data_IF_837054391741
#
_entry.id   IF_837054391741
#
_cell.length_a   1.000
_cell.length_b   1.000
_cell.length_c   1.000
_cell.angle_alpha   90.00
_cell.angle_beta   90.00
_cell.angle_gamma   90.00
#
_symmetry.space_group_name_H-M   'P 1'
#
loop_
_entity.id
_entity.type
_entity.pdbx_description
1 polymer ?
#
# COMPACT_ATOMS: atom_id res chain seq x y z
N UNK A 1 28.04 12.65 -15.95
CA UNK A 1 27.47 11.96 -16.69
C UNK A 1 25.94 11.65 -16.19
N UNK A 2 24.93 12.40 -16.92
CA UNK A 2 23.85 11.88 -16.74
C UNK A 2 23.15 10.61 -16.99
N UNK A 3 22.56 10.07 -16.15
CA UNK A 3 21.70 8.78 -16.44
C UNK A 3 20.65 9.02 -17.36
N UNK A 4 20.06 7.57 -17.94
CA UNK A 4 19.24 8.25 -19.32
C UNK A 4 17.75 7.83 -18.19
N UNK A 5 16.89 8.63 -18.80
CA UNK A 5 15.57 8.75 -18.11
C UNK A 5 14.85 7.82 -17.70
N UNK A 6 15.01 6.14 -18.63
CA UNK A 6 14.57 5.05 -18.21
C UNK A 6 15.32 4.59 -16.81
N UNK A 7 16.45 5.20 -16.57
CA UNK A 7 17.38 4.58 -15.04
C UNK A 7 16.93 5.53 -13.88
N UNK A 8 16.42 6.56 -13.82
CA UNK A 8 15.85 7.42 -12.84
C UNK A 8 14.28 7.45 -12.91
N UNK A 9 13.98 6.64 -11.37
CA UNK A 9 12.15 7.06 -11.13
C UNK A 9 13.01 7.90 -10.08
N UNK A 10 11.72 8.99 -10.22
CA UNK A 10 12.53 10.22 -9.22
C UNK A 10 11.26 10.32 -7.90
N UNK A 11 11.12 9.07 -7.06
CA UNK A 11 10.19 9.11 -6.84
C UNK A 11 9.87 7.98 -5.17
N UNK A 12 10.95 7.36 -5.03
CA UNK A 12 11.27 6.42 -3.97
C UNK A 12 12.26 7.21 -3.12
N UNK A 13 11.74 8.32 -2.09
CA UNK A 13 12.84 8.31 -0.89
C UNK A 13 13.45 7.13 -0.55
N UNK A 14 14.76 6.66 0.14
CA UNK A 14 14.98 5.29 0.47
C UNK A 14 13.93 4.67 1.39
N UNK A 15 13.60 5.43 2.43
CA UNK A 15 12.66 4.98 3.13
C UNK A 15 11.52 3.82 3.07
N UNK A 16 10.64 4.48 1.71
CA UNK A 16 9.61 4.16 1.16
C UNK A 16 9.54 2.66 0.71
N UNK A 17 10.38 1.81 0.75
CA UNK A 17 10.89 0.76 -0.08
C UNK A 17 10.70 -0.35 1.22
N UNK A 18 11.25 0.35 2.10
CA UNK A 18 11.22 -0.57 3.56
C UNK A 18 10.03 -1.05 4.30
N UNK A 19 9.01 -0.12 4.43
CA UNK A 19 7.79 -0.26 4.41
C UNK A 19 6.89 -1.60 4.98
N UNK A 20 6.82 -2.19 5.84
CA UNK A 20 5.95 -3.15 5.61
C UNK A 20 4.44 -3.36 5.41
N UNK A 21 3.95 -4.58 5.32
CA UNK A 21 2.41 -4.63 4.36
C UNK A 21 1.62 -4.02 6.02
N UNK A 22 2.02 -4.68 7.23
CA UNK A 22 0.79 -4.41 8.39
C UNK A 22 0.92 -2.60 8.90
N UNK A 23 2.21 -2.27 8.70
CA UNK A 23 2.10 -0.52 9.32
C UNK A 23 1.50 -0.19 8.03
N UNK A 24 1.18 -0.35 6.63
CA UNK A 24 0.85 0.07 5.87
C UNK A 24 -0.68 -0.11 6.10
N UNK A 25 -1.17 -0.96 6.62
CA UNK A 25 -2.68 -1.40 6.68
C UNK A 25 -3.25 -0.55 8.06
N UNK A 26 -2.21 -0.26 8.64
CA UNK A 26 -2.86 0.43 10.30
C UNK A 26 -2.83 2.22 9.92
N UNK A 27 -1.74 2.28 8.62
CA UNK A 27 -1.68 3.94 8.39
C UNK A 27 -2.73 4.25 7.78
N UNK A 28 -3.24 3.38 6.87
CA UNK A 28 -4.27 3.20 5.95
C UNK A 28 -5.83 3.60 7.42
N UNK A 29 -5.69 2.40 7.93
CA UNK A 29 -6.98 2.72 8.99
C UNK A 29 -6.72 3.93 10.32
N UNK A 30 -5.50 4.62 10.15
CA UNK A 30 -6.55 5.84 10.98
C UNK A 30 -6.98 6.89 10.12
N UNK A 31 -7.11 7.02 9.24
CA UNK A 31 -7.14 8.36 8.29
C UNK A 31 -8.62 7.78 7.85
N UNK A 32 -9.55 9.14 8.21
CA UNK A 32 -10.61 9.24 7.36
C UNK A 32 -11.10 9.09 5.90
N UNK A 33 -9.74 9.56 5.58
CA UNK A 33 -10.11 9.72 3.60
C UNK A 33 -9.85 8.34 3.50
N UNK A 34 -9.75 7.42 4.12
CA UNK A 34 -9.45 5.71 3.38
C UNK A 34 -10.69 5.09 3.95
N UNK A 35 -11.42 5.59 4.83
CA UNK A 35 -12.64 5.09 5.42
C UNK A 35 -13.54 4.11 4.52
N UNK A 36 -13.77 4.38 3.25
CA UNK A 36 -14.31 3.90 2.05
C UNK A 36 -14.04 2.63 1.43
N UNK A 37 -12.35 2.98 1.47
CA UNK A 37 -11.65 1.55 1.28
C UNK A 37 -11.32 0.49 2.03
N UNK A 38 -10.50 0.72 3.25
CA UNK A 38 -10.35 0.33 4.60
C UNK A 38 -10.78 0.31 5.77
N UNK A 39 -11.50 -0.05 6.53
CA UNK A 39 -11.95 0.39 7.67
C UNK A 39 -12.08 -0.62 8.86
N UNK A 40 -11.93 0.09 10.30
CA UNK A 40 -12.03 -1.22 11.36
C UNK A 40 -13.41 -1.45 11.41
N UNK A 41 -13.78 -2.77 11.96
CA UNK A 41 -15.01 -3.48 11.78
C UNK A 41 -14.92 -4.47 12.64
N UNK A 42 -15.64 -4.73 13.77
CA UNK A 42 -15.81 -5.76 14.74
C UNK A 42 -15.33 -6.01 15.76
N UNK A 43 -14.19 -6.71 16.77
CA UNK A 43 -13.59 -6.59 17.53
C UNK A 43 -12.26 -5.68 17.81
N UNK A 44 -11.59 -5.88 18.55
CA UNK A 44 -10.08 -5.40 18.95
C UNK A 44 -9.38 -6.10 17.41
N UNK A 45 -8.20 -5.00 16.53
CA UNK A 45 -7.76 -5.99 15.37
C UNK A 45 -8.73 -5.96 14.50
N UNK A 46 -9.52 -6.13 14.11
CA UNK A 46 -10.75 -6.76 12.99
C UNK A 46 -10.93 -5.69 12.31
N UNK A 47 -10.72 -5.41 11.42
CA UNK A 47 -11.14 -4.88 9.85
C UNK A 47 -11.40 -5.65 8.52
N UNK A 48 -12.29 -4.48 7.58
CA UNK A 48 -12.75 -5.20 6.37
C UNK A 48 -11.71 -3.85 5.38
N UNK A 49 -11.60 -4.68 4.66
CA UNK A 49 -11.34 -4.06 2.95
C UNK A 49 -12.08 -3.84 2.35
N UNK A 50 -12.78 -3.06 1.89
CA UNK A 50 -14.33 -2.51 1.07
C UNK A 50 -13.60 -2.55 -0.56
N UNK A 51 -12.44 -1.68 -0.38
CA UNK A 51 -11.95 -1.59 -2.02
C UNK A 51 -10.67 -2.43 -1.88
N UNK A 52 -10.76 -3.74 -2.67
CA UNK A 52 -9.16 -3.80 -2.43
C UNK A 52 -8.40 -3.43 -3.79
N UNK A 53 -8.90 -3.18 -4.94
CA UNK A 53 -7.83 -2.69 -5.59
C UNK A 53 -7.41 -1.53 -5.32
N UNK A 54 -8.15 -0.62 -4.63
CA UNK A 54 -7.46 0.79 -4.09
C UNK A 54 -6.49 0.26 -3.08
N UNK A 55 -7.07 -0.93 -2.12
CA UNK A 55 -5.57 -1.10 -1.41
C UNK A 55 -4.34 -1.38 -1.84
N UNK A 56 -4.51 -2.09 -2.94
CA UNK A 56 -3.39 -2.80 -3.83
C UNK A 56 -2.73 -1.56 -4.43
N UNK A 57 -3.43 -0.96 -5.11
CA UNK A 57 -3.12 0.51 -5.97
C UNK A 57 -1.91 1.51 -4.96
N UNK A 58 -2.21 1.88 -3.86
CA UNK A 58 -1.86 2.57 -2.54
C UNK A 58 -0.82 1.64 -2.29
N UNK A 59 -0.69 0.76 -2.11
CA UNK A 59 0.52 -0.59 -1.70
C UNK A 59 1.53 -0.42 -2.62
N UNK A 60 1.05 -0.43 -4.23
CA UNK A 60 2.10 -0.74 -4.89
C UNK A 60 2.65 1.09 -5.51
N UNK A 61 2.10 1.75 -5.29
CA UNK A 61 2.66 3.21 -5.26
C UNK A 61 3.50 3.31 -4.14
N UNK A 62 3.07 2.89 -3.07
CA UNK A 62 3.83 3.14 -1.76
C UNK A 62 5.64 2.14 -1.72
N UNK A 63 5.30 0.72 -2.28
CA UNK A 63 6.52 0.05 -2.62
C UNK A 63 7.13 0.49 -4.50
N UNK A 64 6.92 1.32 -4.41
CA UNK A 64 6.97 1.31 -5.98
C UNK A 64 7.16 0.37 -7.55
N UNK A 65 6.21 -0.11 -7.01
CA UNK A 65 5.55 -1.46 -7.90
C UNK A 65 4.46 -1.52 -8.57
N UNK A 66 4.18 -0.58 -9.70
CA UNK A 66 3.14 -0.44 -10.52
C UNK A 66 2.23 -1.48 -11.08
N UNK A 67 2.71 -2.79 -10.49
CA UNK A 67 1.91 -4.00 -11.07
C UNK A 67 1.39 -4.71 -9.96
N UNK A 68 1.74 -4.11 -8.60
CA UNK A 68 0.47 -5.15 -7.73
C UNK A 68 -0.63 -5.29 -7.83
N UNK A 69 -1.22 -6.15 -7.38
CA UNK A 69 -2.84 -6.27 -6.95
C UNK A 69 -3.35 -6.94 -6.09
N UNK A 70 -4.61 -6.93 -5.70
CA UNK A 70 -4.96 -7.24 -4.53
C UNK A 70 -4.64 -9.50 -4.04
N UNK A 71 -4.34 -9.96 -5.35
CA UNK A 71 -3.94 -11.57 -5.05
C UNK A 71 -2.35 -11.58 -4.89
N UNK A 72 -1.86 -10.65 -5.29
CA UNK A 72 -0.57 -10.35 -4.82
C UNK A 72 -0.13 -9.49 -3.47
N UNK A 73 -1.21 -8.95 -2.81
CA UNK A 73 -1.25 -7.80 -2.05
C UNK A 73 -1.77 -9.22 -0.59
N UNK A 74 -3.03 -9.59 -0.97
CA UNK A 74 -3.82 -10.60 -0.12
C UNK A 74 -2.73 -11.68 -0.21
N UNK A 75 -1.90 -12.66 -0.67
CA UNK A 75 -0.87 -13.66 -0.28
C UNK A 75 0.06 -13.09 0.88
N UNK A 76 0.25 -11.70 0.87
CA UNK A 76 1.79 -11.42 2.06
C UNK A 76 0.68 -11.04 3.10
N UNK A 77 -0.50 -10.56 3.24
CA UNK A 77 -1.12 -10.77 4.61
C UNK A 77 -2.15 -12.21 4.85
N UNK A 78 -1.40 -13.25 4.64
CA UNK A 78 -1.54 -14.53 5.09
C UNK A 78 -0.85 -15.36 5.44
#
# INVERSE_FOLDING_TARGET
LAYPDWAYKPDSSPGSRQVQLWHFILDLLRKEEYREVIAWQGDYGEFVIKDPDEVARLWGMRKCKPQMNYDKLSRALR
#
